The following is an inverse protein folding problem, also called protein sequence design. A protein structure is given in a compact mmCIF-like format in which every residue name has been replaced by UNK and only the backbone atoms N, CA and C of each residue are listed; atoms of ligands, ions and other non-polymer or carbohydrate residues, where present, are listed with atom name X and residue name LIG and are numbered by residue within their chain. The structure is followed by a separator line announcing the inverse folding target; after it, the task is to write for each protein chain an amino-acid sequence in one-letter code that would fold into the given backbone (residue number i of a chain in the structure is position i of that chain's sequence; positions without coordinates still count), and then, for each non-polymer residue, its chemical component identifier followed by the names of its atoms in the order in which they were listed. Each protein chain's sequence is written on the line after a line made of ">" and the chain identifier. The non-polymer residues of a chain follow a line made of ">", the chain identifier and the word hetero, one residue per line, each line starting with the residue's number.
data_IF_824481930205
#
_entry.id   IF_824481930205
#
_cell.length_a   1.000
_cell.length_b   1.000
_cell.length_c   1.000
_cell.angle_alpha   90.00
_cell.angle_beta   90.00
_cell.angle_gamma   90.00
#
_symmetry.space_group_name_H-M   'P 1'
#
loop_
_entity.id
_entity.type
_entity.pdbx_description
1 polymer ?
#
# COMPACT_ATOMS: atom_id res chain seq x y z
N UNK A 1 -1.91 12.07 -17.46
CA UNK A 1 -1.48 11.29 -17.40
C UNK A 1 -0.67 10.67 -16.40
N UNK A 2 -0.47 9.99 -15.06
CA UNK A 2 0.71 9.71 -14.76
C UNK A 2 1.50 8.93 -15.45
N UNK A 3 2.89 8.92 -14.49
CA UNK A 3 3.82 8.29 -15.17
C UNK A 3 3.41 6.35 -14.61
N UNK A 4 3.98 5.33 -15.48
CA UNK A 4 3.78 4.14 -15.26
C UNK A 4 4.11 3.87 -14.42
N UNK A 5 3.80 3.16 -13.21
CA UNK A 5 4.64 2.43 -11.52
C UNK A 5 5.15 1.49 -12.43
N UNK A 6 6.43 1.53 -11.87
CA UNK A 6 7.55 0.09 -12.18
C UNK A 6 6.60 -0.98 -11.18
N UNK A 7 6.47 -1.27 -12.28
CA UNK A 7 5.41 -2.90 -11.28
C UNK A 7 6.32 -3.58 -10.49
N UNK A 8 7.90 -4.00 -11.16
CA UNK A 8 8.69 -4.22 -10.44
C UNK A 8 9.42 -4.40 -8.94
N UNK A 9 9.43 -2.91 -8.86
CA UNK A 9 10.38 -1.81 -7.88
C UNK A 9 8.92 -1.88 -6.76
N UNK A 10 7.61 -1.90 -7.68
CA UNK A 10 6.38 -1.91 -6.61
C UNK A 10 6.24 -2.98 -6.15
N UNK A 11 6.32 -4.25 -6.34
CA UNK A 11 5.94 -5.76 -6.01
C UNK A 11 7.49 -5.79 -4.87
N UNK A 12 8.28 -5.24 -5.16
CA UNK A 12 9.41 -5.41 -4.48
C UNK A 12 8.86 -5.15 -2.97
N UNK A 13 8.64 -3.81 -2.96
CA UNK A 13 8.50 -2.59 -1.68
C UNK A 13 7.39 -3.22 -1.13
N UNK A 14 6.09 -3.79 -1.63
CA UNK A 14 5.16 -4.25 -0.96
C UNK A 14 5.31 -5.15 -0.33
N UNK A 15 6.40 -6.18 -0.94
CA UNK A 15 6.50 -7.60 -0.60
C UNK A 15 7.34 -7.30 1.17
N UNK A 16 8.33 -6.15 1.25
CA UNK A 16 9.00 -6.18 2.06
C UNK A 16 7.85 -5.57 3.00
N UNK A 17 6.88 -5.36 3.23
CA UNK A 17 5.77 -4.98 3.80
C UNK A 17 5.21 -6.18 4.22
N UNK A 18 5.06 -7.02 3.12
CA UNK A 18 4.30 -8.36 3.35
C UNK A 18 5.07 -9.11 4.32
N UNK A 19 6.49 -9.45 4.18
CA UNK A 19 7.32 -10.20 5.01
C UNK A 19 7.15 -9.55 6.62
N UNK A 20 6.99 -8.49 7.03
CA UNK A 20 7.53 -8.09 7.85
C UNK A 20 6.28 -7.28 8.62
N UNK A 21 4.85 -7.64 8.07
CA UNK A 21 3.58 -7.21 8.97
C UNK A 21 2.93 -9.00 9.67
N UNK A 22 2.40 -9.14 10.91
CA UNK A 22 1.40 -9.48 11.75
C UNK A 22 1.32 -10.57 11.15
N UNK A 23 1.09 -12.31 11.41
CA UNK A 23 0.68 -13.01 10.86
C UNK A 23 -0.66 -12.23 11.12
N UNK A 24 -1.91 -12.88 10.38
CA UNK A 24 -3.39 -13.14 10.27
C UNK A 24 -3.72 -13.86 11.72
N UNK A 25 -4.60 -12.52 12.27
CA UNK A 25 -5.32 -13.27 13.47
C UNK A 25 -6.76 -13.41 12.88
N UNK A 26 -7.28 -15.22 13.43
CA UNK A 26 -8.40 -15.77 12.84
C UNK A 26 -10.21 -14.99 13.51
N UNK A 27 -9.25 -15.08 14.79
CA UNK A 27 -10.21 -14.36 15.77
C UNK A 27 -11.60 -12.68 15.53
N UNK A 28 -9.92 -11.92 14.14
CA UNK A 28 -10.68 -11.18 13.63
C UNK A 28 -10.86 -11.20 12.63
N UNK A 29 -11.75 -12.25 12.20
CA UNK A 29 -11.52 -12.57 10.62
C UNK A 29 -10.23 -12.04 9.57
N UNK A 30 -9.12 -11.81 10.29
CA UNK A 30 -8.23 -11.38 9.12
C UNK A 30 -7.82 -12.33 7.61
N UNK A 31 -7.81 -12.02 6.75
CA UNK A 31 -7.67 -12.95 5.82
C UNK A 31 -6.69 -11.89 5.00
N UNK A 32 -5.58 -11.47 4.48
CA UNK A 32 -4.69 -10.86 4.17
C UNK A 32 -4.62 -11.31 2.36
N UNK A 33 -4.78 -9.75 1.55
CA UNK A 33 -4.54 -10.09 0.18
C UNK A 33 -3.30 -10.16 -0.78
N UNK A 34 -3.25 -10.50 -1.71
CA UNK A 34 -2.39 -11.00 -2.23
C UNK A 34 -1.27 -9.48 -2.82
N UNK A 35 0.11 -9.83 -2.64
CA UNK A 35 0.93 -8.76 -2.89
C UNK A 35 0.53 -8.10 -3.88
N UNK A 36 0.26 -8.69 -5.30
CA UNK A 36 -0.45 -7.88 -6.59
C UNK A 36 -1.46 -7.07 -6.05
N UNK A 37 -2.20 -7.46 -5.76
CA UNK A 37 -3.82 -6.61 -5.56
C UNK A 37 -3.17 -5.64 -4.62
N UNK A 38 -2.20 -5.68 -3.35
CA UNK A 38 -1.61 -4.72 -2.82
C UNK A 38 -1.13 -3.35 -3.57
N UNK A 39 -0.52 -3.73 -4.63
CA UNK A 39 0.35 -2.94 -4.99
C UNK A 39 -1.03 -2.03 -5.75
N UNK A 40 -1.88 -2.61 -6.89
CA UNK A 40 -3.25 -2.05 -7.45
C UNK A 40 -4.03 -1.25 -6.31
N UNK A 41 -4.09 -1.88 -5.07
CA UNK A 41 -4.78 -0.87 -4.48
C UNK A 41 -4.25 0.28 -3.47
N UNK A 42 -2.86 0.11 -3.39
CA UNK A 42 -1.86 1.28 -3.09
C UNK A 42 -1.76 1.89 -4.09
N UNK A 43 -1.80 2.35 -5.34
CA UNK A 43 -1.43 3.03 -6.61
C UNK A 43 -3.22 3.64 -6.48
N UNK A 44 -4.19 3.10 -6.21
CA UNK A 44 -5.36 3.42 -6.15
C UNK A 44 -5.72 4.42 -5.28
N UNK A 45 -5.51 3.88 -4.34
CA UNK A 45 -5.63 4.88 -2.61
C UNK A 45 -4.62 6.13 -2.78
N UNK A 46 -3.27 5.62 -3.09
CA UNK A 46 -2.49 7.25 -3.25
C UNK A 46 -2.89 7.78 -4.56
N UNK A 47 -3.09 7.40 -5.66
CA UNK A 47 -4.10 8.32 -6.65
C UNK A 47 -5.14 9.49 -6.30
N UNK A 48 -6.28 8.91 -5.64
CA UNK A 48 -7.40 8.84 -4.75
C UNK A 48 -7.28 10.19 -4.12
N UNK A 49 -6.05 10.36 -3.04
CA UNK A 49 -5.83 10.60 -1.75
C UNK A 49 -4.78 11.90 -1.95
N UNK A 50 -4.55 11.86 -3.33
CA UNK A 50 -3.01 12.70 -3.63
C UNK A 50 -3.53 14.25 -2.82
N UNK A 51 -2.30 14.55 -2.16
CA UNK A 51 -2.47 15.57 -1.41
C UNK A 51 -3.69 16.03 -0.08
N UNK A 52 -4.85 14.94 -0.65
CA UNK A 52 -5.67 15.09 0.77
C UNK A 52 -4.99 14.49 1.85
N UNK A 53 -5.43 14.78 3.09
CA UNK A 53 -5.79 14.19 4.60
C UNK A 53 -6.04 12.52 4.56
N UNK A 54 -5.55 11.43 5.11
CA UNK A 54 -6.19 10.06 4.86
C UNK A 54 -5.81 9.68 6.06
N UNK A 55 -7.07 8.50 6.73
CA UNK A 55 -7.07 8.38 7.61
C UNK A 55 -7.41 6.90 7.27
N UNK A 56 -6.71 5.53 7.93
CA UNK A 56 -7.40 3.69 7.76
C UNK A 56 -7.83 3.65 8.90
N UNK A 57 -8.97 2.93 8.42
CA UNK A 57 -9.88 2.04 9.39
C UNK A 57 -9.77 0.50 9.28
N UNK A 58 -9.31 -0.59 10.59
CA UNK A 58 -9.34 -1.58 9.48
C UNK A 58 -7.77 -1.62 8.75
N UNK A 59 -7.08 -2.16 8.89
CA UNK A 59 -5.70 -2.16 8.42
C UNK A 59 -4.76 -3.52 8.48
N UNK A 60 -5.36 -4.66 8.19
CA UNK A 60 -4.78 -5.76 8.20
C UNK A 60 -3.80 -6.16 7.84
N UNK A 61 -4.27 -6.07 6.14
CA UNK A 61 -3.21 -5.81 5.07
C UNK A 61 -1.68 -5.36 4.76
N UNK A 62 -2.01 -3.80 5.96
CA UNK A 62 -0.97 -3.03 5.99
C UNK A 62 -1.13 -2.18 4.69
N UNK A 63 -1.92 -1.62 3.93
CA UNK A 63 -2.17 -0.98 3.05
C UNK A 63 -1.25 0.60 3.45
N UNK A 64 -2.19 1.23 4.36
CA UNK A 64 -1.92 2.17 4.86
C UNK A 64 -0.49 2.75 4.97
N UNK A 65 0.53 1.15 5.29
CA UNK A 65 2.10 1.55 5.06
C UNK A 65 2.94 1.58 3.38
N UNK A 66 1.70 0.17 2.63
CA UNK A 66 2.54 -0.14 1.21
C UNK A 66 2.06 1.58 0.57
N UNK A 67 0.97 2.69 1.20
CA UNK A 67 0.80 3.47 0.47
C UNK A 67 1.99 4.81 1.00
N UNK A 68 2.38 4.54 2.46
CA UNK A 68 3.41 5.40 2.66
C UNK A 68 4.66 5.01 2.53
N UNK A 69 4.90 3.73 2.20
CA UNK A 69 6.36 3.28 2.09
C UNK A 69 6.17 3.48 0.42
N UNK A 70 5.61 3.05 -0.34
CA UNK A 70 6.04 3.25 -1.66
C UNK A 70 6.05 4.89 -2.38
N UNK A 71 5.42 5.95 -1.43
CA UNK A 71 5.99 7.05 -1.69
C UNK A 71 7.20 7.54 -1.29
N UNK A 72 7.59 6.73 -0.29
CA UNK A 72 8.82 6.91 0.52
C UNK A 72 10.28 6.35 -0.10
N UNK A 73 9.93 5.75 -0.76
CA UNK A 73 10.82 4.71 -1.81
C UNK A 73 10.78 5.06 -3.07
N UNK A 74 9.94 6.83 -3.49
CA UNK A 74 9.99 7.03 -4.56
C UNK A 74 9.56 5.98 -5.62
N UNK A 75 8.66 4.86 -5.61
CA UNK A 75 7.94 4.18 -6.54
C UNK A 75 6.87 5.08 -6.86
N UNK A 76 6.00 5.63 -5.70
CA UNK A 76 5.00 6.69 -6.65
C UNK A 76 5.38 8.29 -5.99
N UNK A 77 5.18 9.14 -6.97
CA UNK A 77 5.72 10.45 -6.97
C UNK A 77 4.39 10.93 -6.68
N UNK A 78 3.16 10.58 -6.02
CA UNK A 78 1.98 10.93 -5.07
C UNK A 78 1.11 10.49 -4.46
N UNK A 79 0.55 10.96 -3.54
CA UNK A 79 -0.29 10.56 -2.67
C UNK A 79 -0.38 11.16 -1.45
N UNK A 80 -1.72 10.77 -0.27
CA UNK A 80 -1.67 11.28 1.12
C UNK A 80 -0.72 12.43 1.59
N UNK A 81 -1.51 14.11 1.63
CA UNK A 81 -0.55 14.74 2.49
C UNK A 81 -0.10 14.92 3.93
N UNK A 82 -1.05 13.83 4.44
CA UNK A 82 -0.66 12.93 5.66
C UNK A 82 -1.49 11.69 5.95
#
# INVERSE_FOLDING_TARGET
>A
MREQVDLHKAINAVSDVVQNRPRPLRVFDQIHMKTADMVVQSEIVADWADGKRLAFIGDGDAVSVCVAYLRAREVLSFGPSK
#
